data_IF_799905544387
#
_entry.id   IF_799905544387
#
_cell.length_a   1.000
_cell.length_b   1.000
_cell.length_c   1.000
_cell.angle_alpha   90.00
_cell.angle_beta   90.00
_cell.angle_gamma   90.00
#
_symmetry.space_group_name_H-M   'P 1'
#
loop_
_entity.id
_entity.type
_entity.pdbx_description
1 polymer ?
#
# COMPACT_ATOMS: atom_id res chain seq x y z
N UNK A 1 -7.34 -0.29 60.98
CA UNK A 1 -7.45 -0.42 59.13
C UNK A 1 -7.87 -1.62 59.09
N UNK A 2 -8.34 -2.19 59.07
CA UNK A 2 -8.51 -3.99 58.51
C UNK A 2 -8.42 -3.67 56.66
N UNK A 3 -7.73 -4.63 55.80
CA UNK A 3 -7.27 -4.74 55.05
C UNK A 3 -9.03 -4.77 54.02
N UNK A 4 -9.34 -4.19 53.38
CA UNK A 4 -10.41 -4.58 53.05
C UNK A 4 -10.32 -5.92 51.75
N UNK A 5 -10.72 -7.09 51.88
CA UNK A 5 -11.16 -8.39 51.07
C UNK A 5 -11.53 -8.25 50.27
N UNK A 6 -10.91 -7.28 49.01
CA UNK A 6 -11.36 -7.85 47.60
C UNK A 6 -12.41 -8.57 47.58
N UNK A 7 -13.74 -8.31 47.27
CA UNK A 7 -14.62 -9.80 47.44
C UNK A 7 -14.25 -10.58 45.61
N UNK A 8 -14.27 -11.96 46.45
CA UNK A 8 -14.38 -12.54 44.82
C UNK A 8 -14.99 -12.65 43.60
N UNK A 9 -15.62 -11.92 43.63
CA UNK A 9 -16.82 -11.12 42.48
C UNK A 9 -15.86 -10.41 41.47
N UNK A 10 -15.31 -9.16 41.85
CA UNK A 10 -14.46 -8.73 41.62
C UNK A 10 -12.85 -8.92 40.73
N UNK A 11 -12.47 -10.21 41.50
CA UNK A 11 -11.23 -10.81 40.61
C UNK A 11 -11.59 -11.95 39.44
N UNK A 12 -12.93 -12.48 39.81
CA UNK A 12 -13.54 -13.09 38.56
C UNK A 12 -13.96 -12.33 37.25
N UNK A 13 -14.82 -11.06 37.58
CA UNK A 13 -14.96 -10.16 36.09
C UNK A 13 -13.77 -9.85 36.11
N UNK A 14 -12.41 -9.74 36.55
CA UNK A 14 -11.19 -8.73 36.16
C UNK A 14 -10.48 -9.62 35.44
N UNK A 15 -10.78 -11.08 35.25
CA UNK A 15 -10.11 -12.42 34.82
C UNK A 15 -11.00 -12.66 33.66
N UNK A 16 -12.20 -12.56 33.38
CA UNK A 16 -13.34 -12.66 32.49
C UNK A 16 -13.24 -11.35 31.68
N UNK A 17 -13.00 -10.27 31.82
CA UNK A 17 -12.64 -9.36 31.34
C UNK A 17 -11.01 -8.92 30.66
N UNK A 18 -10.19 -9.95 31.16
CA UNK A 18 -8.87 -9.78 30.41
C UNK A 18 -8.72 -11.28 29.51
N UNK A 19 -9.71 -12.07 29.64
CA UNK A 19 -10.07 -13.27 28.69
C UNK A 19 -10.49 -12.90 27.51
N UNK A 20 -11.37 -11.67 27.70
CA UNK A 20 -12.87 -11.17 26.63
C UNK A 20 -11.29 -10.30 25.91
N UNK A 21 -10.46 -10.00 26.53
CA UNK A 21 -9.19 -8.45 25.83
C UNK A 21 -8.47 -9.55 24.67
N UNK A 22 -7.98 -10.63 25.17
CA UNK A 22 -7.02 -11.57 24.72
C UNK A 22 -7.92 -12.26 23.29
N UNK A 23 -8.81 -12.66 23.57
CA UNK A 23 -9.41 -12.98 22.54
C UNK A 23 -9.84 -12.26 21.53
N UNK A 24 -10.58 -11.13 21.82
CA UNK A 24 -10.42 -10.10 20.95
C UNK A 24 -8.66 -9.80 19.98
N UNK A 25 -7.80 -9.87 20.83
CA UNK A 25 -6.56 -9.32 20.53
C UNK A 25 -5.97 -10.87 19.30
N UNK A 26 -5.97 -11.88 19.98
CA UNK A 26 -6.03 -13.45 18.80
C UNK A 26 -6.76 -13.03 17.46
N UNK A 27 -8.20 -12.64 17.58
CA UNK A 27 -9.31 -12.13 16.44
C UNK A 27 -8.47 -11.25 15.43
N UNK A 28 -8.13 -10.07 16.03
CA UNK A 28 -7.26 -9.13 15.39
C UNK A 28 -5.98 -9.38 15.00
N UNK A 29 -5.34 -10.38 15.44
CA UNK A 29 -4.14 -10.95 14.96
C UNK A 29 -4.40 -11.45 13.64
N UNK A 30 -5.20 -12.85 13.92
CA UNK A 30 -5.86 -13.09 12.57
C UNK A 30 -6.07 -12.47 11.29
N UNK A 31 -6.70 -11.56 11.55
CA UNK A 31 -7.31 -10.69 10.41
C UNK A 31 -6.25 -10.13 10.09
N UNK A 32 -5.39 -9.72 10.74
CA UNK A 32 -3.73 -8.67 10.13
C UNK A 32 -3.34 -9.50 9.13
N UNK A 33 -3.21 -11.19 9.86
CA UNK A 33 -2.33 -11.84 8.92
C UNK A 33 -2.80 -12.33 7.76
N UNK A 34 -4.07 -12.44 7.75
CA UNK A 34 -5.15 -12.98 6.61
C UNK A 34 -4.76 -11.79 5.32
N UNK A 35 -5.28 -10.11 5.77
CA UNK A 35 -5.53 -9.55 4.62
C UNK A 35 -3.83 -9.20 4.53
N UNK A 36 -2.50 -9.87 5.09
CA UNK A 36 -1.35 -9.38 4.90
C UNK A 36 -1.26 -10.84 3.62
N UNK A 37 -1.81 -12.45 4.31
CA UNK A 37 -1.81 -13.10 2.79
C UNK A 37 -2.33 -12.89 1.35
N UNK A 38 -3.81 -12.11 1.44
CA UNK A 38 -4.27 -11.67 0.61
C UNK A 38 -3.67 -10.66 -0.28
N UNK A 39 -3.05 -9.87 0.49
CA UNK A 39 -2.29 -8.89 -0.47
C UNK A 39 -0.98 -9.48 -1.30
N UNK A 40 -0.68 -11.03 -0.46
CA UNK A 40 0.52 -11.41 -0.97
C UNK A 40 0.02 -12.20 -2.29
N UNK A 41 -1.39 -12.52 -2.28
CA UNK A 41 -2.03 -13.07 -3.50
C UNK A 41 -2.36 -12.60 -4.37
N UNK A 42 -2.68 -11.26 -4.24
CA UNK A 42 -3.20 -10.54 -5.03
C UNK A 42 -1.76 -10.15 -6.08
N UNK A 43 -0.69 -10.07 -5.44
CA UNK A 43 0.97 -9.70 -5.94
C UNK A 43 1.02 -10.44 -6.63
N UNK A 44 0.86 -12.00 -6.81
CA UNK A 44 1.19 -12.69 -7.37
C UNK A 44 0.65 -12.50 -8.73
N UNK A 45 -1.04 -13.06 -8.91
CA UNK A 45 -1.89 -12.66 -9.66
C UNK A 45 -1.39 -11.54 -10.50
N UNK A 46 -1.30 -10.49 -10.31
CA UNK A 46 -0.99 -9.44 -10.49
C UNK A 46 0.30 -9.54 -11.82
N UNK A 47 1.23 -10.16 -11.04
CA UNK A 47 2.07 -10.30 -11.91
C UNK A 47 2.10 -11.35 -13.07
N UNK A 48 0.80 -12.44 -12.40
CA UNK A 48 0.43 -13.57 -14.03
C UNK A 48 -0.37 -12.73 -14.93
N UNK A 49 -0.86 -11.28 -14.40
CA UNK A 49 -1.44 -10.78 -15.50
C UNK A 49 -3.09 -10.86 -15.48
N UNK A 50 -3.14 -11.57 -14.20
CA UNK A 50 -4.91 -12.17 -13.93
C UNK A 50 -5.25 -10.69 -12.88
N UNK A 51 -5.73 -9.76 -13.21
CA UNK A 51 -6.22 -8.72 -12.78
C UNK A 51 -7.30 -9.02 -12.28
N UNK A 52 -8.25 -9.12 -12.85
CA UNK A 52 -9.69 -9.78 -12.19
C UNK A 52 -9.71 -10.36 -10.48
N UNK A 53 -8.54 -11.56 -10.31
CA UNK A 53 -8.12 -12.36 -9.86
C UNK A 53 -7.46 -11.62 -8.12
N UNK A 54 -6.46 -10.75 -8.75
CA UNK A 54 -6.09 -9.56 -7.98
C UNK A 54 -6.44 -8.68 -7.85
N UNK A 55 -7.54 -7.89 -8.19
CA UNK A 55 -8.48 -7.22 -7.42
C UNK A 55 -9.47 -8.01 -6.46
N UNK A 56 -9.72 -9.06 -6.83
CA UNK A 56 -10.54 -10.03 -6.39
C UNK A 56 -10.12 -9.94 -4.38
N UNK A 57 -8.74 -10.19 -4.50
CA UNK A 57 -7.84 -11.11 -3.71
C UNK A 57 -7.70 -9.36 -2.55
N UNK A 58 -7.58 -8.16 -3.09
CA UNK A 58 -7.50 -6.75 -2.61
C UNK A 58 -8.16 -6.30 -1.94
N UNK A 59 -9.73 -6.39 -2.35
CA UNK A 59 -11.28 -6.14 -2.15
C UNK A 59 -11.36 -7.07 -0.57
N UNK A 60 -11.00 -8.29 -0.72
CA UNK A 60 -10.72 -8.89 0.50
C UNK A 60 -9.67 -8.63 2.00
N UNK A 61 -8.25 -8.06 1.28
CA UNK A 61 -7.86 -7.36 1.79
C UNK A 61 -7.47 -6.21 3.04
N UNK A 62 -8.77 -5.29 1.96
CA UNK A 62 -9.28 -3.83 2.36
C UNK A 62 -10.14 -3.86 3.26
N UNK A 63 -11.01 -5.02 3.00
CA UNK A 63 -12.68 -5.47 3.79
C UNK A 63 -11.84 -5.80 5.54
N UNK A 64 -11.01 -6.71 5.15
CA UNK A 64 -10.35 -7.03 6.73
C UNK A 64 -9.49 -6.18 7.54
N UNK A 65 -8.67 -5.47 6.77
CA UNK A 65 -8.02 -4.24 7.33
C UNK A 65 -8.94 -2.92 7.81
N UNK A 66 -9.70 -3.24 7.27
CA UNK A 66 -11.19 -2.26 7.79
C UNK A 66 -11.70 -2.08 9.40
N UNK A 67 -11.72 -4.09 9.49
CA UNK A 67 -12.37 -4.50 10.94
C UNK A 67 -10.94 -3.97 11.93
N UNK A 68 -9.75 -4.18 11.88
CA UNK A 68 -8.66 -3.87 12.46
C UNK A 68 -8.39 -2.34 12.19
N UNK A 69 -8.37 -1.12 12.98
CA UNK A 69 -7.79 0.14 12.66
C UNK A 69 -6.27 0.22 13.02
N UNK A 70 -5.78 -0.24 13.50
CA UNK A 70 -4.75 -0.25 14.00
C UNK A 70 -3.05 -0.34 13.11
N UNK A 71 -3.70 -1.38 12.35
CA UNK A 71 -2.95 -2.60 10.94
C UNK A 71 -3.42 -1.48 9.54
N UNK A 72 -4.26 -0.93 9.41
CA UNK A 72 -4.65 -0.04 8.00
C UNK A 72 -4.21 0.92 7.94
N UNK A 73 -3.17 1.49 8.92
CA UNK A 73 -2.49 2.51 8.23
C UNK A 73 -1.29 1.92 7.32
N UNK A 74 -0.78 0.99 7.67
CA UNK A 74 0.53 0.17 6.95
C UNK A 74 0.34 -0.46 5.85
N UNK A 75 -1.05 -1.08 6.00
CA UNK A 75 -1.57 -2.11 4.64
C UNK A 75 -1.77 -1.14 3.50
N UNK A 76 -2.85 -0.19 3.91
CA UNK A 76 -3.88 0.83 3.25
C UNK A 76 -2.87 0.89 1.88
N UNK A 77 -1.44 1.80 2.48
CA UNK A 77 -0.73 2.38 0.58
C UNK A 77 -0.13 0.94 0.05
N UNK A 78 -0.13 -0.22 0.30
CA UNK A 78 0.48 -1.10 0.00
C UNK A 78 -0.80 -1.93 -1.09
N UNK A 79 -1.99 -1.67 -0.64
CA UNK A 79 -2.92 -2.19 -1.23
C UNK A 79 -3.38 -1.41 -2.70
N UNK A 80 -3.49 0.14 -1.75
CA UNK A 80 -3.78 1.30 -3.03
C UNK A 80 -2.45 1.48 -4.20
N UNK A 81 -1.47 1.23 -3.88
CA UNK A 81 -0.37 0.86 -4.78
C UNK A 81 -0.55 -0.15 -5.35
N UNK A 82 -1.30 -1.48 -5.54
CA UNK A 82 -1.15 -2.04 -6.03
C UNK A 82 -2.55 -2.37 -7.12
N UNK A 83 -3.58 -1.50 -6.56
CA UNK A 83 -4.91 -1.34 -7.11
C UNK A 83 -3.88 -0.14 -8.44
N UNK A 84 -3.39 0.78 -8.06
CA UNK A 84 -3.25 1.51 -9.36
C UNK A 84 -1.83 0.87 -10.00
N UNK A 85 -1.31 -0.05 -9.73
CA UNK A 85 -0.36 -1.30 -10.59
C UNK A 85 -1.08 -1.76 -11.39
N UNK A 86 -2.93 -2.08 -11.23
CA UNK A 86 -3.54 -3.27 -11.70
C UNK A 86 -4.10 -2.73 -13.02
N UNK A 87 -4.62 -0.75 -12.47
CA UNK A 87 -5.27 0.17 -13.30
C UNK A 87 -4.51 0.12 -14.92
N UNK A 88 -2.83 0.46 -14.61
CA UNK A 88 -2.07 0.51 -15.51
C UNK A 88 -1.77 -0.62 -16.38
N UNK A 89 -1.84 -1.66 -15.39
CA UNK A 89 -2.18 -3.34 -16.31
C UNK A 89 -3.48 -3.46 -17.29
N UNK A 90 -4.25 -2.91 -17.01
CA UNK A 90 -5.35 -2.90 -17.83
C UNK A 90 -5.69 -1.44 -19.08
N UNK A 91 -4.35 -0.51 -18.87
CA UNK A 91 -4.11 0.03 -19.64
C UNK A 91 -5.16 1.69 -19.35
N UNK A 92 -5.58 1.30 -18.44
CA UNK A 92 -6.42 2.31 -17.55
C UNK A 92 -5.44 3.65 -17.02
N UNK A 93 -4.31 4.20 -18.39
CA UNK A 93 -3.29 5.47 -17.77
C UNK A 93 -3.71 6.44 -16.51
N UNK A 94 -4.79 6.95 -17.05
CA UNK A 94 -5.40 7.82 -16.37
C UNK A 94 -5.59 7.67 -15.00
N UNK A 95 -6.54 6.92 -14.74
CA UNK A 95 -7.08 6.26 -13.50
C UNK A 95 -6.20 5.49 -12.55
N UNK A 96 -5.10 4.87 -13.26
CA UNK A 96 -3.64 4.63 -12.40
C UNK A 96 -2.45 6.02 -12.14
N UNK A 97 -2.78 7.17 -12.70
CA UNK A 97 -1.92 8.18 -12.59
C UNK A 97 -2.53 8.74 -11.41
N UNK A 98 -4.26 9.15 -11.36
CA UNK A 98 -4.75 9.55 -10.26
C UNK A 98 -4.83 8.99 -9.05
N UNK A 99 -4.71 7.41 -9.36
CA UNK A 99 -4.23 6.71 -7.46
C UNK A 99 -3.08 6.88 -7.31
N UNK A 100 -1.89 6.93 -8.43
CA UNK A 100 -0.81 7.36 -7.58
C UNK A 100 -0.52 8.89 -6.92
N UNK A 101 -1.13 9.61 -7.72
CA UNK A 101 -1.05 11.19 -7.39
C UNK A 101 -1.57 11.67 -6.32
N UNK A 102 -3.15 10.60 -5.85
CA UNK A 102 -3.56 10.97 -4.21
C UNK A 102 -2.98 10.35 -3.36
N UNK A 103 -2.54 9.25 -3.86
CA UNK A 103 -1.55 8.18 -2.47
C UNK A 103 -0.38 9.27 -2.27
N UNK A 104 0.22 9.56 -3.20
CA UNK A 104 1.43 10.25 -3.04
C UNK A 104 1.46 11.32 -1.66
N UNK A 105 -0.20 12.48 -2.31
CA UNK A 105 -0.77 13.67 -1.44
C UNK A 105 -0.87 13.33 -0.40
N UNK A 106 -1.41 12.32 -0.39
CA UNK A 106 -2.11 11.45 0.71
C UNK A 106 -0.59 11.30 2.16
N UNK A 107 0.42 10.78 1.74
CA UNK A 107 1.79 10.38 1.97
C UNK A 107 2.44 11.32 2.43
N UNK A 108 2.32 12.62 1.69
CA UNK A 108 3.14 14.32 1.85
C UNK A 108 2.59 14.74 2.63
N UNK A 109 0.86 14.65 2.88
CA UNK A 109 0.53 15.43 3.95
C UNK A 109 0.78 14.87 5.69
N UNK A 110 1.11 13.29 5.76
CA UNK A 110 1.20 13.12 7.16
C UNK A 110 2.88 13.83 7.59
N UNK A 111 2.25 14.07 8.77
CA UNK A 111 3.44 14.30 9.78
C UNK A 111 4.88 13.95 10.49
N UNK A 112 5.38 14.47 10.25
CA UNK A 112 6.88 13.38 9.84
C UNK A 112 6.99 12.73 11.00
N UNK A 113 6.03 12.49 12.62
CA UNK A 113 6.36 11.62 13.32
C UNK A 113 5.25 10.24 12.49
N UNK A 114 3.99 10.45 11.90
CA UNK A 114 3.23 9.55 11.70
C UNK A 114 3.70 8.67 9.89
N UNK A 115 5.02 9.56 9.34
CA UNK A 115 5.59 8.71 8.42
C UNK A 115 6.94 8.11 8.78
N UNK A 116 7.36 8.32 9.95
CA UNK A 116 8.68 7.34 10.77
C UNK A 116 7.40 6.27 10.86
N UNK A 117 6.29 6.33 11.85
CA UNK A 117 5.27 5.14 11.85
C UNK A 117 5.49 4.26 11.11
N UNK A 118 4.42 4.66 10.06
CA UNK A 118 4.00 4.66 8.62
C UNK A 118 5.53 3.90 8.14
N UNK A 119 6.80 4.21 7.63
CA UNK A 119 7.57 3.76 6.90
C UNK A 119 8.38 2.31 8.01
N UNK A 120 8.27 2.69 9.63
CA UNK A 120 8.61 1.29 10.83
C UNK A 120 7.94 -0.12 10.23
N UNK A 121 6.85 0.24 9.86
CA UNK A 121 5.52 -0.39 9.85
C UNK A 121 5.64 -1.15 8.18
N UNK A 122 5.97 -0.58 6.98
CA UNK A 122 6.23 -0.64 5.92
C UNK A 122 7.80 -1.61 5.64
N UNK A 123 8.84 -1.25 7.00
CA UNK A 123 9.62 -2.38 6.64
C UNK A 123 9.72 -3.66 7.76
N UNK A 124 8.89 -3.52 8.39
CA UNK A 124 8.27 -5.08 9.15
C UNK A 124 7.20 -5.85 8.04
N UNK A 125 6.96 -5.59 6.98
CA UNK A 125 6.30 -6.36 6.39
C UNK A 125 7.13 -6.22 4.39
N UNK A 126 8.19 -5.86 5.17
CA UNK A 126 9.10 -5.92 3.91
C UNK A 126 8.83 -4.72 2.26
N UNK A 127 8.20 -4.39 3.01
CA UNK A 127 7.78 -2.75 1.48
C UNK A 127 8.73 -1.54 2.49
N UNK A 128 9.69 -1.81 2.62
CA UNK A 128 10.24 -0.10 3.01
C UNK A 128 10.81 1.04 2.23
N UNK A 129 10.43 0.14 0.69
CA UNK A 129 11.07 0.84 0.00
C UNK A 129 10.00 1.32 -0.90
N UNK A 130 8.42 1.47 -0.50
CA UNK A 130 7.34 1.66 -1.09
C UNK A 130 7.02 2.88 -1.83
N UNK A 131 7.27 4.11 -1.47
CA UNK A 131 7.02 5.74 -1.33
C UNK A 131 8.07 5.73 -2.87
N UNK A 132 9.63 4.99 -3.09
CA UNK A 132 10.18 5.83 -4.38
C UNK A 132 9.46 4.17 -5.54
N UNK A 133 8.93 3.25 -5.42
CA UNK A 133 8.63 1.87 -5.69
C UNK A 133 7.43 2.92 -6.56
N UNK A 134 6.61 3.54 -5.42
CA UNK A 134 5.35 4.16 -6.22
C UNK A 134 5.04 5.41 -7.49
N UNK A 135 6.60 5.70 -6.86
CA UNK A 135 6.87 7.23 -8.19
C UNK A 135 7.85 6.80 -8.68
N UNK A 136 8.68 5.77 -9.06
CA UNK A 136 8.83 5.01 -10.18
C UNK A 136 7.38 4.37 -11.26
N UNK A 137 6.59 3.55 -10.82
CA UNK A 137 5.25 3.09 -11.51
C UNK A 137 5.06 4.11 -12.08
N UNK A 138 4.93 5.36 -11.04
CA UNK A 138 3.63 6.31 -11.54
C UNK A 138 4.38 7.56 -12.72
N UNK A 139 5.80 7.34 -12.84
CA UNK A 139 6.36 7.67 -14.13
C UNK A 139 6.57 6.97 -14.98
N UNK A 140 6.45 5.62 -14.92
CA UNK A 140 6.20 4.39 -16.07
C UNK A 140 4.81 5.18 -17.16
N UNK A 141 3.96 5.10 -15.82
CA UNK A 141 2.59 5.55 -16.20
C UNK A 141 2.53 6.95 -17.42
N UNK A 142 2.80 7.84 -17.30
CA UNK A 142 3.27 9.28 -17.27
C UNK A 142 3.77 8.75 -18.47
N UNK A 143 5.25 8.01 -18.97
CA UNK A 143 5.99 8.14 -19.88
C UNK A 143 4.97 6.88 -20.99
N UNK A 144 3.98 6.19 -20.95
CA UNK A 144 3.43 4.96 -21.12
C UNK A 144 2.47 6.48 -21.92
N UNK A 145 2.15 7.28 -21.33
CA UNK A 145 1.10 8.33 -22.22
C UNK A 145 1.62 9.44 -23.03
N UNK A 146 3.02 9.22 -23.47
CA UNK A 146 4.30 10.57 -23.93
C UNK A 146 4.22 12.01 -22.91
N UNK A 147 4.33 11.60 -22.04
CA UNK A 147 3.57 12.58 -20.55
C UNK A 147 5.80 12.78 -20.02
N UNK A 148 6.44 13.03 -20.65
CA UNK A 148 8.26 13.03 -20.34
C UNK A 148 8.00 13.81 -19.49
N UNK A 149 7.99 15.18 -19.26
CA UNK A 149 7.70 16.24 -18.21
C UNK A 149 7.39 15.76 -17.01
N UNK A 150 6.26 15.10 -17.12
CA UNK A 150 5.64 15.02 -15.81
C UNK A 150 6.33 14.02 -14.96
N UNK A 151 6.64 12.45 -16.06
CA UNK A 151 7.48 11.66 -15.34
C UNK A 151 8.62 12.13 -15.03
N UNK A 152 9.07 13.33 -15.83
CA UNK A 152 10.78 13.68 -14.84
C UNK A 152 10.17 14.54 -13.59
N UNK A 153 9.21 15.52 -13.47
CA UNK A 153 8.77 15.72 -12.34
C UNK A 153 8.46 15.13 -11.18
N UNK A 154 7.69 13.38 -11.50
CA UNK A 154 7.25 12.71 -10.52
C UNK A 154 8.60 11.92 -10.20
N UNK A 155 10.09 11.66 -10.81
CA UNK A 155 11.21 11.31 -10.43
C UNK A 155 12.04 12.34 -9.46
N UNK A 156 11.71 13.38 -9.81
CA UNK A 156 12.82 14.33 -9.36
C UNK A 156 12.57 14.29 -7.52
N UNK A 157 11.18 13.78 -7.06
CA UNK A 157 10.85 14.29 -6.07
C UNK A 157 11.62 13.06 -5.40
N UNK A 158 11.78 11.61 -5.63
CA UNK A 158 12.83 10.54 -5.21
C UNK A 158 14.35 10.99 -5.76
N UNK A 159 14.55 12.14 -6.76
CA UNK A 159 16.39 12.47 -6.57
C UNK A 159 16.49 11.17 -7.91
N UNK A 160 15.69 10.82 -8.88
CA UNK A 160 15.73 9.99 -10.17
C UNK A 160 15.87 10.62 -11.10
N UNK A 161 15.96 10.31 -12.54
CA UNK A 161 15.65 11.03 -13.55
C UNK A 161 15.01 9.76 -14.49
N UNK A 162 14.07 10.27 -15.81
CA UNK A 162 13.82 8.97 -16.41
C UNK A 162 14.73 8.56 -17.32
N UNK A 163 15.15 7.09 -17.73
CA UNK A 163 16.13 6.28 -18.62
C UNK A 163 15.34 7.07 -19.70
N UNK A 164 16.44 7.93 -20.29
CA UNK A 164 15.89 8.44 -21.79
C UNK A 164 16.48 7.38 -22.67
N UNK A 165 14.82 6.90 -23.16
CA UNK A 165 15.02 5.97 -24.44
C UNK A 165 15.64 6.58 -25.94
N UNK A 166 17.21 5.76 -26.35
CA UNK A 166 17.95 5.69 -27.18
C UNK A 166 17.36 6.55 -28.36
N UNK A 167 17.25 8.00 -28.74
CA UNK A 167 16.54 8.55 -29.38
C UNK A 167 16.60 7.50 -31.04
N UNK A 168 15.35 7.16 -31.59
CA UNK A 168 15.01 6.55 -32.88
C UNK A 168 15.76 7.33 -33.83
N UNK A 169 16.71 6.61 -34.69
CA UNK A 169 17.62 7.11 -35.61
C UNK A 169 16.90 8.04 -36.74
N UNK A 170 17.00 9.01 -36.66
CA UNK A 170 15.75 10.08 -37.44
C UNK A 170 15.88 9.24 -39.00
N UNK A 171 15.14 8.94 -39.74
CA UNK A 171 14.52 8.02 -40.54
C UNK A 171 15.08 9.02 -41.55
N UNK A 172 16.43 8.98 -42.48
CA UNK A 172 16.82 9.16 -43.29
C UNK A 172 15.90 9.34 -44.53
N UNK A 173 15.07 10.43 -44.79
CA UNK A 173 14.27 10.59 -45.97
C UNK A 173 15.06 10.86 -46.92
N UNK A 174 15.35 9.74 -47.95
CA UNK A 174 15.66 9.85 -49.32
C UNK A 174 14.68 10.36 -50.05
N UNK A 175 15.11 12.00 -50.23
CA UNK A 175 14.80 12.37 -51.49
C UNK A 175 15.37 12.08 -52.59
N UNK A 176 13.96 11.55 -53.22
CA UNK A 176 14.33 11.51 -54.72
C UNK A 176 14.12 12.36 -55.58
#
# INVERSE_FOLDING_TARGET
DAPRILSGSSLSQDIEALRSQLEKYGQAEALVKRAYEDVNIAAAFLKARDYDQAMKYLDQAMKEARENTTFVQALQPVILNLQAEISAGREQWSLSEAQYGKLVEEWDALSPEDKAKLQNNLASIQSGDLYNKIHRSWADVCLKQNRTTEARRVLAKIGEAPVEEPEKPASRRRRR
#
